data_IF_178380875637
#
_entry.id   IF_178380875637
#
_cell.length_a   1.000
_cell.length_b   1.000
_cell.length_c   1.000
_cell.angle_alpha   90.00
_cell.angle_beta   90.00
_cell.angle_gamma   90.00
#
_symmetry.space_group_name_H-M   'P 1'
#
loop_
_entity.id
_entity.type
_entity.pdbx_description
1 polymer ?
#
# COMPACT_ATOMS: atom_id res chain seq x y z
N UNK A 1 0.45 12.10 -25.11
CA UNK A 1 -0.73 12.44 -26.00
C UNK A 1 -1.44 13.65 -25.66
N UNK A 2 -1.63 14.44 -26.05
CA UNK A 2 -1.36 15.71 -26.34
C UNK A 2 -3.01 16.17 -25.01
N UNK A 3 -2.31 16.69 -24.01
CA UNK A 3 -3.37 17.95 -23.09
C UNK A 3 -3.52 19.03 -24.14
N UNK A 4 -4.66 19.04 -24.33
CA UNK A 4 -5.41 20.08 -25.42
C UNK A 4 -5.78 20.92 -24.62
N UNK A 5 -5.39 21.67 -24.61
CA UNK A 5 -5.88 22.74 -24.47
C UNK A 5 -7.03 23.95 -23.74
N UNK A 6 -7.50 23.30 -22.50
CA UNK A 6 -8.68 23.70 -22.02
C UNK A 6 -8.90 22.89 -20.29
N UNK A 7 -8.31 23.38 -19.37
CA UNK A 7 -8.29 22.61 -18.21
C UNK A 7 -9.53 21.99 -17.18
N UNK A 8 -10.22 21.12 -18.60
CA UNK A 8 -11.75 20.73 -17.87
C UNK A 8 -11.33 19.42 -18.15
N UNK A 9 -11.91 18.31 -17.52
CA UNK A 9 -12.26 16.98 -17.04
C UNK A 9 -12.96 16.75 -18.41
N UNK A 10 -12.63 15.56 -18.93
CA UNK A 10 -13.26 14.76 -20.14
C UNK A 10 -15.06 14.30 -19.00
N UNK A 11 -15.58 14.13 -20.03
CA UNK A 11 -16.95 13.42 -19.25
C UNK A 11 -16.61 11.59 -18.74
N UNK A 12 -15.64 10.22 -19.77
CA UNK A 12 -14.94 9.60 -18.92
C UNK A 12 -14.64 9.78 -17.54
N UNK A 13 -13.45 11.24 -17.44
CA UNK A 13 -12.65 11.09 -16.43
C UNK A 13 -13.69 11.38 -14.98
N UNK A 14 -14.76 12.37 -15.36
CA UNK A 14 -15.70 12.88 -14.49
C UNK A 14 -16.70 10.81 -13.99
N UNK A 15 -16.55 10.68 -15.01
CA UNK A 15 -17.18 9.30 -14.15
C UNK A 15 -16.81 8.25 -13.75
N UNK A 16 -15.77 8.05 -14.00
CA UNK A 16 -14.34 7.74 -13.51
C UNK A 16 -14.40 7.90 -11.83
N UNK A 17 -13.97 9.33 -11.69
CA UNK A 17 -13.85 9.60 -10.23
C UNK A 17 -15.12 9.72 -9.26
N UNK A 18 -16.16 9.84 -10.15
CA UNK A 18 -17.52 9.48 -9.65
C UNK A 18 -17.81 8.59 -9.00
N UNK A 19 -17.72 7.92 -9.95
CA UNK A 19 -17.16 6.29 -9.19
C UNK A 19 -16.56 5.54 -8.21
N UNK A 20 -15.73 6.54 -7.96
CA UNK A 20 -14.63 5.94 -7.41
C UNK A 20 -15.22 6.61 -5.79
N UNK A 21 -15.47 7.63 -5.45
CA UNK A 21 -16.01 8.54 -4.47
C UNK A 21 -16.62 7.66 -4.31
N UNK A 22 -18.18 7.44 -5.12
CA UNK A 22 -19.68 7.35 -4.61
C UNK A 22 -19.64 5.62 -4.69
N UNK A 23 -20.83 5.28 -4.28
CA UNK A 23 -21.17 3.71 -4.26
C UNK A 23 -22.39 3.41 -5.13
N UNK A 24 -22.43 4.24 -6.36
CA UNK A 24 -23.13 4.63 -7.92
C UNK A 24 -22.95 3.20 -8.55
N UNK A 25 -23.69 2.51 -8.92
CA UNK A 25 -23.42 2.05 -10.18
C UNK A 25 -23.29 2.48 -11.82
N UNK A 26 -22.68 2.12 -12.42
CA UNK A 26 -21.99 3.15 -13.63
C UNK A 26 -23.16 3.54 -14.44
N UNK A 27 -24.71 3.21 -14.11
CA UNK A 27 -25.79 3.26 -14.81
C UNK A 27 -26.25 4.47 -14.22
N UNK A 28 -26.46 4.38 -12.83
CA UNK A 28 -27.05 5.73 -11.91
C UNK A 28 -26.01 6.95 -11.41
N UNK A 29 -24.60 6.56 -11.98
CA UNK A 29 -23.97 7.54 -11.92
C UNK A 29 -24.11 8.63 -13.23
N UNK A 30 -24.07 7.77 -14.46
CA UNK A 30 -24.46 8.78 -15.64
C UNK A 30 -25.42 9.63 -15.42
N UNK A 31 -27.02 8.85 -14.93
CA UNK A 31 -28.39 9.84 -14.52
C UNK A 31 -27.77 10.79 -13.56
N UNK A 32 -27.18 10.42 -12.47
CA UNK A 32 -27.35 11.47 -11.13
C UNK A 32 -25.62 12.80 -12.04
N UNK A 33 -25.06 12.25 -12.72
CA UNK A 33 -23.99 13.15 -13.75
C UNK A 33 -24.95 13.89 -14.58
N UNK A 34 -25.42 13.70 -15.67
CA UNK A 34 -26.52 14.09 -15.96
C UNK A 34 -27.25 15.60 -15.36
N UNK A 35 -27.82 15.34 -14.35
CA UNK A 35 -28.76 16.45 -13.94
C UNK A 35 -27.37 17.46 -13.52
N UNK A 36 -26.43 16.98 -13.45
CA UNK A 36 -25.57 18.54 -12.79
C UNK A 36 -24.25 18.76 -14.43
N UNK A 37 -25.14 18.33 -15.26
CA UNK A 37 -24.68 18.62 -16.98
C UNK A 37 -22.92 18.21 -16.38
N UNK A 38 -22.52 17.24 -16.19
CA UNK A 38 -21.33 16.55 -16.03
C UNK A 38 -20.21 17.52 -15.05
N UNK A 39 -21.32 18.73 -14.40
CA UNK A 39 -19.56 19.25 -13.16
C UNK A 39 -19.92 18.91 -12.05
N UNK A 40 -18.30 18.39 -11.82
CA UNK A 40 -17.98 16.83 -10.71
C UNK A 40 -18.06 17.69 -9.67
N UNK A 41 -17.92 19.16 -9.51
CA UNK A 41 -18.16 20.13 -7.69
C UNK A 41 -19.42 19.66 -7.58
N UNK A 42 -20.38 20.11 -8.63
CA UNK A 42 -21.93 20.51 -7.76
C UNK A 42 -22.57 18.91 -7.40
N UNK A 43 -22.43 18.36 -8.74
CA UNK A 43 -22.32 17.01 -8.03
C UNK A 43 -22.31 16.04 -7.10
N UNK A 44 -20.33 16.28 -6.83
CA UNK A 44 -20.09 15.65 -5.08
C UNK A 44 -21.10 16.51 -3.93
N UNK A 45 -20.89 17.73 -4.09
CA UNK A 45 -21.89 18.52 -3.09
C UNK A 45 -23.23 18.49 -2.59
N UNK A 46 -23.67 17.94 -4.28
CA UNK A 46 -25.17 17.26 -3.73
C UNK A 46 -25.12 16.24 -2.95
N UNK A 47 -24.66 15.32 -3.72
CA UNK A 47 -23.83 13.51 -3.08
C UNK A 47 -23.33 13.74 -1.48
N UNK A 48 -22.71 14.44 -1.20
CA UNK A 48 -22.26 14.61 0.16
C UNK A 48 -23.42 14.94 0.73
N UNK A 49 -24.32 16.65 0.66
CA UNK A 49 -25.08 16.97 1.30
C UNK A 49 -26.50 15.81 1.35
N UNK A 50 -26.81 15.02 0.62
CA UNK A 50 -28.19 14.02 0.92
C UNK A 50 -27.41 12.91 1.29
N UNK A 51 -26.26 12.69 1.77
CA UNK A 51 -25.91 11.60 3.05
C UNK A 51 -25.48 11.75 4.18
N UNK A 52 -25.93 13.26 4.55
CA UNK A 52 -25.53 14.05 5.69
C UNK A 52 -23.95 13.63 6.15
N UNK A 53 -22.93 13.78 5.03
CA UNK A 53 -21.86 13.29 4.99
C UNK A 53 -20.89 14.76 4.90
N UNK A 54 -20.96 15.65 6.60
CA UNK A 54 -20.62 16.89 6.61
C UNK A 54 -19.25 16.99 6.55
N UNK A 55 -18.85 18.00 5.58
CA UNK A 55 -18.14 18.73 4.41
C UNK A 55 -16.65 18.52 5.61
N UNK A 56 -15.96 17.43 6.03
CA UNK A 56 -15.06 17.21 6.47
C UNK A 56 -13.82 17.16 5.46
N UNK A 57 -13.89 18.33 4.67
CA UNK A 57 -12.70 18.35 3.70
C UNK A 57 -11.77 18.16 3.61
N UNK A 58 -11.13 17.31 4.72
CA UNK A 58 -9.73 16.79 4.75
C UNK A 58 -9.53 14.97 5.09
N UNK A 59 -11.11 14.44 4.53
CA UNK A 59 -10.86 12.70 4.71
C UNK A 59 -10.66 12.06 3.77
N UNK A 60 -11.68 12.79 2.29
CA UNK A 60 -11.41 12.04 1.52
C UNK A 60 -10.92 12.37 -0.03
N UNK A 61 -9.92 13.07 0.51
CA UNK A 61 -8.77 13.52 -0.96
C UNK A 61 -7.51 12.29 -0.68
N UNK A 62 -7.99 11.50 -0.23
CA UNK A 62 -6.32 10.51 -0.12
C UNK A 62 -6.33 9.03 -0.87
N UNK A 63 -7.80 8.96 -1.28
CA UNK A 63 -8.04 7.54 -2.20
C UNK A 63 -8.20 7.68 -4.03
N UNK A 64 -8.42 8.60 -4.55
CA UNK A 64 -8.55 8.91 -6.03
C UNK A 64 -7.75 9.55 -6.50
N UNK A 65 -6.53 9.37 -6.78
CA UNK A 65 -5.63 10.40 -7.62
C UNK A 65 -4.89 9.31 -7.89
N UNK A 66 -4.90 7.92 -8.31
CA UNK A 66 -4.15 6.80 -8.45
C UNK A 66 -4.50 6.23 -9.65
N UNK A 67 -4.28 6.90 -10.82
CA UNK A 67 -4.53 6.30 -11.73
C UNK A 67 -4.66 7.22 -12.99
N UNK A 68 -3.51 7.75 -13.61
CA UNK A 68 -2.41 7.96 -15.07
C UNK A 68 -0.98 8.39 -14.78
N UNK A 69 -0.40 7.48 -15.29
CA UNK A 69 1.35 8.07 -15.17
C UNK A 69 1.76 9.07 -15.36
N UNK A 70 1.92 9.91 -14.28
CA UNK A 70 3.57 10.43 -14.29
C UNK A 70 3.99 10.89 -13.09
N UNK A 71 4.98 10.43 -12.58
CA UNK A 71 5.50 10.93 -11.40
C UNK A 71 5.65 12.35 -11.40
N UNK A 72 6.05 12.83 -12.61
CA UNK A 72 5.63 14.37 -12.71
C UNK A 72 4.50 15.52 -12.05
N UNK A 73 3.25 14.79 -11.86
CA UNK A 73 1.99 15.43 -11.70
C UNK A 73 1.93 15.02 -10.21
N UNK A 74 2.23 13.87 -9.49
CA UNK A 74 2.07 13.63 -8.09
C UNK A 74 3.70 14.16 -7.66
N UNK A 75 4.25 14.75 -8.25
CA UNK A 75 5.56 15.49 -7.55
C UNK A 75 4.72 17.04 -7.22
N UNK A 76 4.64 17.38 -8.60
CA UNK A 76 3.71 18.47 -8.39
C UNK A 76 2.80 19.10 -7.39
N UNK A 77 1.89 18.06 -7.49
CA UNK A 77 1.00 18.06 -6.17
C UNK A 77 1.67 17.67 -4.83
N UNK A 78 2.42 17.08 -4.72
CA UNK A 78 3.33 17.23 -3.39
C UNK A 78 3.94 18.73 -3.24
N UNK A 79 4.50 19.13 -4.48
CA UNK A 79 5.08 20.81 -4.63
C UNK A 79 3.75 21.74 -4.23
N UNK A 80 2.71 21.70 -4.74
CA UNK A 80 1.82 22.65 -4.10
C UNK A 80 0.88 22.15 -3.00
N UNK A 81 0.72 21.06 -2.82
CA UNK A 81 0.46 20.91 -0.96
C UNK A 81 1.50 21.20 -0.10
N UNK A 82 2.64 20.71 -0.33
CA UNK A 82 3.92 21.39 0.23
C UNK A 82 4.00 23.40 0.68
N UNK A 83 3.52 23.85 -0.07
CA UNK A 83 2.79 25.31 0.02
C UNK A 83 2.05 25.70 0.92
N UNK A 84 1.24 25.07 2.25
CA UNK A 84 0.76 25.44 3.12
C UNK A 84 1.49 24.26 4.40
N UNK A 85 1.74 25.71 5.19
CA UNK A 85 2.78 25.35 6.41
C UNK A 85 2.19 23.98 7.20
N UNK A 86 0.77 23.97 7.40
CA UNK A 86 0.01 22.80 8.30
C UNK A 86 0.14 21.60 7.56
N UNK A 87 0.19 21.49 6.05
CA UNK A 87 0.30 19.71 5.43
C UNK A 87 1.24 19.12 5.72
N UNK A 88 2.91 19.79 5.51
CA UNK A 88 4.03 19.34 5.33
C UNK A 88 4.61 18.47 6.42
N UNK A 89 4.04 18.03 7.60
CA UNK A 89 4.26 17.22 8.22
C UNK A 89 3.45 15.91 7.98
N UNK A 90 2.35 16.22 7.40
CA UNK A 90 0.95 14.88 7.34
C UNK A 90 1.62 14.38 6.49
N UNK A 91 2.11 15.04 5.10
CA UNK A 91 2.33 14.23 3.64
C UNK A 91 3.59 13.81 3.31
N UNK A 92 4.86 14.09 4.33
CA UNK A 92 6.24 13.25 4.57
C UNK A 92 5.60 12.14 5.48
N UNK A 93 4.86 11.91 5.81
CA UNK A 93 4.36 10.89 6.69
C UNK A 93 3.86 9.69 5.98
N UNK A 94 2.99 10.06 5.08
CA UNK A 94 2.38 9.13 3.61
C UNK A 94 3.93 8.25 2.45
N UNK A 95 3.39 6.87 2.22
CA UNK A 95 3.91 6.50 1.46
C UNK A 95 3.16 5.50 0.73
N UNK A 96 2.89 5.95 -1.05
CA UNK A 96 2.40 5.21 -1.93
C UNK A 96 2.89 3.79 -2.14
N UNK A 97 1.82 2.62 -2.37
CA UNK A 97 2.22 1.50 -2.83
C UNK A 97 1.71 1.46 -4.12
N UNK A 98 2.63 1.12 -5.31
CA UNK A 98 1.75 1.20 -6.44
C UNK A 98 1.02 -0.15 -6.45
N UNK A 99 0.82 -0.06 -7.93
CA UNK A 99 -0.17 -1.56 -8.73
C UNK A 99 0.75 -3.03 -8.47
N UNK A 100 2.04 -2.62 -8.97
CA UNK A 100 3.07 -3.75 -8.51
C UNK A 100 3.50 -3.62 -7.64
N UNK A 101 3.65 -4.50 -6.61
CA UNK A 101 3.99 -5.06 -5.01
C UNK A 101 4.96 -5.32 -4.88
N UNK A 102 5.68 -4.92 -3.94
CA UNK A 102 7.53 -5.65 -3.18
C UNK A 102 7.21 -6.56 -2.11
N UNK A 103 7.17 -7.73 -2.26
CA UNK A 103 6.26 -8.71 -0.91
C UNK A 103 7.46 -9.52 -0.70
N UNK A 104 8.12 -9.32 0.61
CA UNK A 104 8.95 -10.65 0.78
C UNK A 104 8.36 -11.44 1.39
N UNK A 105 9.23 -12.21 1.50
CA UNK A 105 8.55 -14.36 1.97
C UNK A 105 9.54 -14.57 2.88
N UNK A 106 9.50 -15.10 3.68
CA UNK A 106 9.99 -15.93 4.71
C UNK A 106 9.68 -16.50 5.70
N UNK A 107 10.10 -17.74 6.02
CA UNK A 107 9.29 -18.41 6.88
C UNK A 107 10.75 -19.36 7.29
N UNK A 108 10.38 -19.50 8.56
CA UNK A 108 10.93 -20.30 9.55
C UNK A 108 11.03 -22.13 9.05
N UNK A 109 12.08 -22.86 9.15
CA UNK A 109 12.47 -24.33 8.69
C UNK A 109 10.83 -25.14 8.74
N UNK A 110 9.74 -25.48 9.44
CA UNK A 110 9.06 -25.83 9.65
C UNK A 110 7.76 -25.84 9.19
N UNK A 111 8.07 -24.10 8.64
CA UNK A 111 6.62 -23.39 7.61
C UNK A 111 6.77 -23.02 6.75
N UNK A 112 8.29 -23.52 5.94
CA UNK A 112 8.11 -23.52 4.65
C UNK A 112 7.31 -24.45 3.54
N UNK A 113 7.58 -25.44 4.06
CA UNK A 113 6.15 -26.54 3.35
C UNK A 113 4.85 -25.54 3.30
N UNK A 114 4.25 -25.21 4.72
CA UNK A 114 2.88 -24.44 5.08
C UNK A 114 2.82 -23.19 4.40
N UNK A 115 4.10 -22.38 3.88
CA UNK A 115 4.41 -21.01 2.82
C UNK A 115 3.77 -21.60 1.50
N UNK A 116 4.33 -22.65 1.19
CA UNK A 116 4.54 -23.07 -0.19
C UNK A 116 3.02 -23.67 -0.88
N UNK A 117 2.53 -24.13 -0.61
CA UNK A 117 1.47 -24.41 -0.44
C UNK A 117 0.53 -23.27 -0.07
N UNK A 118 0.59 -22.35 0.75
CA UNK A 118 -0.63 -21.25 0.23
C UNK A 118 -0.16 -20.30 -0.62
N UNK A 119 0.97 -20.31 -0.91
CA UNK A 119 1.57 -19.51 -2.34
C UNK A 119 1.07 -20.23 -3.37
N UNK A 120 1.36 -21.07 -3.61
CA UNK A 120 0.89 -21.78 -4.97
C UNK A 120 -0.62 -21.90 -5.14
N UNK A 121 -1.56 -21.93 -4.22
CA UNK A 121 -3.02 -21.37 -4.44
C UNK A 121 -3.20 -19.89 -5.42
N UNK A 122 -1.83 -18.57 -5.14
CA UNK A 122 -1.90 -17.54 -5.52
C UNK A 122 -0.99 -17.54 -6.49
N UNK A 123 -0.28 -18.13 -7.23
CA UNK A 123 0.75 -18.31 -7.97
C UNK A 123 0.35 -17.21 -8.69
N UNK A 124 -0.60 -16.68 -9.66
CA UNK A 124 -0.59 -15.98 -10.74
C UNK A 124 -1.23 -14.31 -10.43
N UNK A 125 -1.16 -14.47 -8.84
CA UNK A 125 -1.36 -12.93 -8.37
C UNK A 125 0.15 -12.61 -8.08
N UNK A 126 1.37 -13.23 -7.60
CA UNK A 126 1.97 -13.01 -7.02
C UNK A 126 3.34 -13.23 -8.35
N UNK A 127 2.62 -13.99 -9.73
CA UNK A 127 3.57 -13.28 -10.76
C UNK A 127 3.38 -11.96 -11.28
N UNK A 128 2.73 -11.68 -10.20
CA UNK A 128 2.34 -9.76 -11.31
C UNK A 128 3.14 -9.26 -10.21
N UNK A 129 4.08 -9.63 -9.74
CA UNK A 129 4.14 -8.48 -8.37
C UNK A 129 5.83 -9.09 -8.23
N UNK A 130 6.89 -8.14 -7.28
CA UNK A 130 8.18 -8.36 -6.97
C UNK A 130 8.72 -9.07 -5.88
N UNK A 131 9.11 -9.90 -6.19
CA UNK A 131 9.24 -11.05 -4.88
C UNK A 131 10.60 -11.46 -4.95
N UNK A 132 11.00 -10.91 -3.39
CA UNK A 132 11.77 -11.15 -2.57
C UNK A 132 11.93 -12.21 -1.38
N UNK A 133 12.56 -12.79 -1.11
CA UNK A 133 12.70 -14.27 -0.15
C UNK A 133 14.19 -14.35 0.49
N UNK A 134 14.49 -14.81 1.51
CA UNK A 134 15.42 -15.22 2.66
C UNK A 134 15.76 -16.15 1.75
N UNK A 135 17.42 -16.44 2.02
CA UNK A 135 18.35 -17.53 1.20
C UNK A 135 17.82 -18.91 0.86
N UNK A 136 17.34 -20.15 1.73
CA UNK A 136 16.23 -20.99 1.85
C UNK A 136 15.04 -21.02 1.13
N UNK A 137 13.94 -19.73 1.75
CA UNK A 137 12.61 -19.77 1.28
C UNK A 137 12.92 -19.39 0.25
N UNK A 138 13.53 -17.98 -0.43
CA UNK A 138 13.18 -17.86 -1.53
C UNK A 138 13.88 -18.81 -3.09
N UNK A 139 14.90 -19.50 -2.84
CA UNK A 139 15.02 -20.49 -3.46
C UNK A 139 13.80 -21.39 -3.70
N UNK A 140 13.46 -22.03 -2.60
CA UNK A 140 12.30 -22.83 -2.14
C UNK A 140 11.18 -22.41 -3.15
N UNK A 141 10.66 -20.75 -3.10
CA UNK A 141 9.41 -20.17 -3.72
C UNK A 141 10.00 -20.74 -5.31
N UNK A 142 10.85 -19.95 -5.67
CA UNK A 142 11.36 -19.74 -7.18
C UNK A 142 11.03 -21.23 -7.79
N UNK A 143 11.97 -22.30 -6.87
CA UNK A 143 11.43 -23.86 -7.38
C UNK A 143 10.13 -24.11 -8.06
N UNK A 144 9.76 -23.96 -6.88
CA UNK A 144 8.18 -24.64 -6.94
C UNK A 144 6.82 -23.82 -7.79
N UNK A 145 7.13 -22.47 -7.41
CA UNK A 145 5.96 -21.89 -8.12
C UNK A 145 6.55 -21.19 -9.42
N UNK A 146 7.35 -21.36 -10.24
CA UNK A 146 8.40 -21.00 -11.04
C UNK A 146 8.32 -19.57 -11.24
N UNK A 147 8.37 -18.70 -10.10
CA UNK A 147 8.56 -16.91 -10.47
C UNK A 147 9.27 -16.54 -10.13
N UNK A 148 10.52 -15.38 -10.24
CA UNK A 148 11.40 -14.97 -10.11
C UNK A 148 11.84 -14.25 -8.75
N UNK A 149 12.18 -14.76 -8.09
CA UNK A 149 12.24 -14.37 -6.45
C UNK A 149 14.01 -13.46 -6.62
N UNK A 150 13.59 -12.33 -5.99
CA UNK A 150 15.30 -11.64 -5.52
C UNK A 150 15.30 -12.30 -4.32
N UNK A 151 16.77 -12.82 -3.98
CA UNK A 151 17.24 -13.88 -2.89
C UNK A 151 18.08 -12.59 -2.23
N UNK A 152 17.93 -12.85 -0.78
CA UNK A 152 18.62 -12.11 0.41
C UNK A 152 19.43 -13.49 1.12
N UNK A 153 20.14 -12.87 2.35
CA UNK A 153 20.88 -13.96 2.93
C UNK A 153 19.98 -14.52 4.03
N UNK A 154 20.55 -15.80 4.59
CA UNK A 154 19.06 -16.23 5.56
C UNK A 154 19.13 -15.74 6.40
N UNK A 155 17.98 -15.65 7.25
CA UNK A 155 17.52 -14.93 8.72
C UNK A 155 18.50 -15.11 9.48
N UNK A 156 19.40 -15.65 10.20
CA UNK A 156 20.33 -16.09 10.82
C UNK A 156 21.45 -15.38 10.56
N UNK A 157 21.82 -15.32 9.25
CA UNK A 157 22.91 -13.98 8.46
C UNK A 157 22.78 -12.78 8.24
N UNK A 158 21.79 -12.22 8.61
CA UNK A 158 21.41 -11.22 8.73
C UNK A 158 20.14 -10.97 7.27
N UNK A 159 19.66 -12.01 6.81
CA UNK A 159 18.49 -11.58 5.88
C UNK A 159 17.88 -10.69 6.48
N UNK A 160 17.10 -11.23 7.40
CA UNK A 160 16.27 -10.14 8.22
C UNK A 160 16.55 -8.33 8.62
N UNK A 161 17.64 -8.07 8.50
CA UNK A 161 18.34 -6.73 8.59
C UNK A 161 18.17 -5.98 6.63
N UNK A 162 18.73 -6.97 6.29
CA UNK A 162 18.62 -7.13 4.52
C UNK A 162 16.82 -6.69 4.23
N UNK A 163 15.63 -7.09 4.57
CA UNK A 163 14.77 -6.84 4.10
C UNK A 163 14.09 -5.58 5.30
N UNK A 164 14.41 -5.64 6.54
CA UNK A 164 14.27 -3.85 7.11
C UNK A 164 14.91 -3.05 6.73
N UNK A 165 16.39 -2.83 5.99
CA UNK A 165 16.66 -1.77 5.34
C UNK A 165 15.91 -1.34 4.20
N UNK A 166 15.22 -2.49 3.42
CA UNK A 166 13.85 -2.20 2.30
C UNK A 166 12.92 -1.72 2.50
N UNK A 167 12.49 -2.02 4.04
CA UNK A 167 10.88 -1.12 4.92
C UNK A 167 11.77 0.22 4.84
N UNK A 168 12.71 0.49 5.39
CA UNK A 168 13.08 1.50 5.78
C UNK A 168 13.08 2.79 4.95
N UNK A 169 13.66 2.48 3.31
CA UNK A 169 14.08 2.71 2.37
C UNK A 169 12.54 3.11 1.39
N UNK A 170 11.70 2.24 2.09
CA UNK A 170 9.54 2.32 1.04
C UNK A 170 10.16 1.49 0.16
N UNK A 171 11.15 0.47 -0.18
CA UNK A 171 11.68 -0.86 -0.93
C UNK A 171 10.52 -1.55 -0.92
N UNK A 172 9.90 -1.69 -0.11
CA UNK A 172 9.01 -3.13 0.52
C UNK A 172 7.94 -2.79 0.89
N UNK A 173 6.50 -3.57 0.47
CA UNK A 173 5.23 -3.50 0.86
C UNK A 173 4.35 -4.15 1.47
N UNK A 174 4.64 -5.33 1.26
CA UNK A 174 4.00 -6.33 1.63
C UNK A 174 4.71 -7.41 2.28
N UNK A 175 5.23 -7.67 3.94
CA UNK A 175 6.01 -8.92 4.49
C UNK A 175 5.02 -9.87 4.83
N UNK A 176 5.29 -10.90 4.01
CA UNK A 176 5.03 -12.84 4.21
C UNK A 176 5.62 -13.32 5.14
N UNK A 177 5.25 -13.30 6.29
CA UNK A 177 6.38 -13.93 7.19
C UNK A 177 6.04 -15.12 8.16
N UNK A 178 5.84 -16.37 7.52
CA UNK A 178 5.43 -17.55 8.32
C UNK A 178 6.54 -17.94 9.32
N UNK A 179 6.21 -17.81 10.87
CA UNK A 179 6.85 -17.63 11.88
C UNK A 179 6.24 -19.15 12.63
N UNK A 180 7.52 -19.86 12.87
CA UNK A 180 6.65 -20.93 14.16
C UNK A 180 6.95 -20.14 15.61
N UNK A 181 5.68 -20.72 15.62
CA UNK A 181 5.37 -20.38 17.53
C UNK A 181 5.82 -21.49 18.46
N UNK A 182 6.24 -22.49 18.05
CA UNK A 182 6.40 -23.70 18.72
C UNK A 182 7.94 -23.80 19.26
N UNK A 183 8.97 -23.09 18.06
CA UNK A 183 10.19 -23.60 18.58
C UNK A 183 10.92 -22.20 18.63
N UNK A 184 12.04 -22.49 19.40
CA UNK A 184 12.97 -21.48 19.96
C UNK A 184 13.86 -21.22 19.14
N UNK A 185 14.10 -19.59 18.16
CA UNK A 185 14.74 -19.30 17.40
C UNK A 185 16.00 -18.54 17.60
N UNK A 186 17.02 -18.36 17.27
CA UNK A 186 18.37 -17.92 17.96
C UNK A 186 18.31 -16.53 17.51
N UNK A 187 17.28 -16.65 16.36
CA UNK A 187 17.19 -14.89 16.13
C UNK A 187 16.09 -14.32 16.03
N UNK A 188 15.62 -14.76 17.21
CA UNK A 188 14.17 -14.24 17.57
C UNK A 188 13.85 -12.80 17.68
N UNK A 189 15.62 -12.19 18.23
CA UNK A 189 15.48 -10.73 18.26
C UNK A 189 15.07 -9.84 16.85
N UNK A 190 15.95 -10.20 15.81
CA UNK A 190 15.51 -9.85 14.79
C UNK A 190 13.95 -9.92 14.23
N UNK A 191 13.72 -11.15 13.98
CA UNK A 191 12.06 -11.58 13.86
C UNK A 191 11.42 -10.60 14.64
N UNK A 192 11.65 -9.84 15.68
CA UNK A 192 10.83 -9.26 16.12
C UNK A 192 10.84 -7.32 15.63
N UNK A 193 12.14 -7.17 15.81
CA UNK A 193 12.91 -6.13 14.95
C UNK A 193 11.78 -5.44 13.62
N UNK A 194 12.39 -6.88 12.81
CA UNK A 194 11.48 -6.72 11.63
C UNK A 194 9.97 -6.69 11.42
N UNK A 195 8.93 -7.27 12.45
CA UNK A 195 7.52 -7.18 12.81
C UNK A 195 7.24 -5.45 13.46
N UNK A 196 8.11 -5.44 14.07
CA UNK A 196 8.24 -3.69 15.17
C UNK A 196 8.35 -2.56 13.73
N UNK A 197 9.40 -2.84 12.40
CA UNK A 197 10.11 -1.79 11.89
C UNK A 197 8.67 -1.86 10.45
N UNK A 198 8.00 -3.23 10.15
CA UNK A 198 6.60 -3.34 9.36
C UNK A 198 5.97 -2.64 9.49
N UNK A 199 5.48 -2.28 11.11
CA UNK A 199 4.25 -1.65 11.78
C UNK A 199 4.55 -0.12 11.87
N UNK A 200 5.97 0.41 11.61
CA UNK A 200 6.24 1.88 12.09
C UNK A 200 6.07 2.41 10.65
N UNK A 201 5.94 1.24 9.39
CA UNK A 201 6.43 2.03 8.08
C UNK A 201 5.00 1.58 7.82
N UNK A 202 3.73 0.58 8.63
CA UNK A 202 2.55 0.22 7.69
C UNK A 202 2.72 -0.09 6.44
N UNK A 203 4.10 -0.80 6.45
CA UNK A 203 3.47 -2.13 5.24
C UNK A 203 2.47 -3.27 6.18
N UNK A 204 2.01 -3.96 5.01
CA UNK A 204 1.36 -5.12 5.50
C UNK A 204 1.79 -6.01 5.70
N UNK A 205 1.62 -6.28 6.75
CA UNK A 205 2.22 -7.85 7.06
C UNK A 205 1.33 -9.56 7.18
N UNK A 206 1.72 -10.17 6.77
CA UNK A 206 0.89 -11.17 6.78
C UNK A 206 1.24 -12.68 7.35
N UNK A 207 1.45 -13.24 8.60
CA UNK A 207 1.67 -14.53 9.46
C UNK A 207 1.19 -15.55 9.24
N UNK A 208 -0.07 -16.02 8.71
CA UNK A 208 -0.79 -17.23 8.93
C UNK A 208 -1.16 -17.25 7.35
N UNK A 209 -1.38 -18.18 6.76
CA UNK A 209 -1.64 -18.84 5.64
C UNK A 209 -3.47 -18.07 5.51
N UNK A 210 -4.44 -17.80 6.14
CA UNK A 210 -5.50 -17.42 6.37
C UNK A 210 -5.44 -15.62 5.42
N UNK A 211 -4.05 -15.05 6.87
CA UNK A 211 -4.05 -14.01 6.15
C UNK A 211 -3.67 -13.62 4.97
N UNK A 212 -2.64 -14.27 4.80
CA UNK A 212 -2.17 -14.44 3.21
C UNK A 212 -3.20 -13.98 1.77
N UNK A 213 -4.36 -15.31 2.51
CA UNK A 213 -5.35 -15.40 1.32
C UNK A 213 -6.52 -14.43 1.18
N UNK A 214 -7.17 -14.06 2.43
CA UNK A 214 -7.03 -12.75 2.38
C UNK A 214 -6.70 -11.37 1.87
N UNK A 215 -5.42 -11.23 2.05
CA UNK A 215 -4.74 -10.27 1.59
C UNK A 215 -4.48 -10.31 -0.25
N UNK A 216 -4.14 -11.65 -0.73
CA UNK A 216 -3.84 -11.96 -2.01
C UNK A 216 -5.23 -11.77 -2.86
N UNK A 217 -6.22 -12.37 -2.14
CA UNK A 217 -7.54 -12.22 -2.85
C UNK A 217 -8.30 -10.58 -2.44
N UNK A 218 -7.84 -9.43 -2.34
CA UNK A 218 -7.91 -8.35 -1.99
C UNK A 218 -8.18 -7.48 -3.35
N UNK A 219 -9.21 -6.68 -3.75
CA UNK A 219 -8.70 -5.49 -4.95
C UNK A 219 -7.74 -5.01 -4.84
N UNK A 220 -7.53 -4.58 -3.69
CA UNK A 220 -6.10 -3.30 -3.51
C UNK A 220 -5.03 -4.28 -4.14
N UNK A 221 -4.72 -5.31 -4.42
CA UNK A 221 -3.35 -5.66 -4.69
C UNK A 221 -3.26 -5.72 -5.94
N UNK A 222 -3.86 -5.15 -6.59
CA UNK A 222 -3.73 -4.33 -7.92
C UNK A 222 -4.29 -3.21 -8.24
N UNK A 223 -4.38 -2.59 -6.97
CA UNK A 223 -4.75 -1.02 -6.87
C UNK A 223 -3.44 -0.23 -6.48
N UNK A 224 -3.08 0.84 -6.59
CA UNK A 224 -2.07 1.59 -5.79
C UNK A 224 -2.96 1.82 -4.29
N UNK A 225 -2.05 2.03 -3.37
CA UNK A 225 -2.70 2.27 -2.26
C UNK A 225 -1.99 3.21 -0.64
N UNK A 226 -2.45 4.30 -0.67
CA UNK A 226 -1.60 5.03 0.18
C UNK A 226 -1.41 4.94 1.68
N UNK A 227 -0.31 4.38 2.90
CA UNK A 227 -0.20 4.19 3.88
C UNK A 227 0.41 5.10 4.79
N UNK A 228 0.28 5.06 6.19
CA UNK A 228 1.18 5.98 7.13
C UNK A 228 1.80 5.45 7.75
N UNK A 229 3.57 6.12 7.79
CA UNK A 229 4.15 5.94 8.69
C UNK A 229 4.11 6.64 9.83
N UNK A 230 4.06 6.01 10.60
CA UNK A 230 3.74 5.87 12.29
C UNK A 230 5.20 6.90 12.68
N UNK A 231 5.25 8.21 12.66
CA UNK A 231 6.05 9.23 13.38
C UNK A 231 5.49 9.34 15.06
N UNK A 232 6.37 8.51 15.60
CA UNK A 232 5.93 9.08 17.24
C UNK A 232 6.10 10.82 17.18
N UNK A 233 5.24 11.03 18.03
CA UNK A 233 5.44 12.84 18.71
C UNK A 233 6.67 12.56 19.04
N UNK A 234 8.20 12.98 19.03
CA UNK A 234 9.35 13.32 19.54
C UNK A 234 8.68 14.91 20.72
N UNK A 235 7.77 14.32 21.54
CA UNK A 235 8.05 15.16 22.32
C UNK A 235 9.24 15.31 22.84
N UNK A 236 9.33 16.90 22.41
CA UNK A 236 10.18 18.11 22.64
C UNK A 236 10.37 17.60 24.32
N UNK A 237 11.69 16.90 24.27
CA UNK A 237 12.37 16.79 25.99
C UNK A 237 11.33 17.89 26.88
N UNK A 238 10.93 17.27 27.88
CA UNK A 238 10.17 18.35 28.97
C UNK A 238 11.58 19.39 29.95
N UNK A 239 12.69 19.36 29.38
CA UNK A 239 14.09 20.24 29.57
C UNK A 239 13.96 22.12 29.20
N UNK A 240 12.36 22.01 28.83
CA UNK A 240 12.54 23.58 28.55
C UNK A 240 11.26 24.34 28.99
N UNK A 241 10.64 23.25 30.21
CA UNK A 241 9.90 23.89 31.27
C UNK A 241 9.87 23.97 33.00
N UNK A 242 11.02 24.90 33.08
CA UNK A 242 11.83 25.41 33.89
C UNK A 242 12.09 27.21 34.29
#
# INVERSE_FOLDING_TARGET
>A
MDLNKSGFLSRGQILDYFQAVTCFNFKDSIRFLDQYQWNLNNALQKFYADNDLTNTGNQCFTSILIREKNDEYLAKLINELESDSRTQNDISNLAVMGEIKRIALVAHNNKKTELIECLRQHRDVLAKHKLYGTGTTGSLVEKELQIPVTKFESGPLGGDQQLGAKITSRELDILIFFIDPLDSHPHNSDVQALLRLAQVYGIICATTAATVDFLLSSTKMIEPHVRKIQIGQISKPKSELV
#
